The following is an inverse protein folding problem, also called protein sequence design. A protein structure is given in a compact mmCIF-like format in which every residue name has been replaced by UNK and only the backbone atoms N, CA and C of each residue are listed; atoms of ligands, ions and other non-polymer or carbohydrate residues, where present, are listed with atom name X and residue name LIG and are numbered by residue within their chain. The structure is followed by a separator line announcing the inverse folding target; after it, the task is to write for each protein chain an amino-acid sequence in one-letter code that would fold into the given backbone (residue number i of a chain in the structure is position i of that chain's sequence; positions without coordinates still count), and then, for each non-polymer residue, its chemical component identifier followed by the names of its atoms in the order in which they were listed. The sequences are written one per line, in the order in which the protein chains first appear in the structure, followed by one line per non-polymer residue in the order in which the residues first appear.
data_IF_343248225020
#
_entry.id   IF_343248225020
#
_cell.length_a   1.000
_cell.length_b   1.000
_cell.length_c   1.000
_cell.angle_alpha   90.00
_cell.angle_beta   90.00
_cell.angle_gamma   90.00
#
_symmetry.space_group_name_H-M   'P 1'
#
loop_
_entity.id
_entity.type
_entity.pdbx_description
1 polymer ?
#
# COMPACT_ATOMS: atom_id res chain seq x y z
N UNK A 1 -4.20 1.37 -17.43
CA UNK A 1 -3.04 0.89 -17.44
C UNK A 1 -2.61 1.55 -19.09
N UNK A 2 -1.26 2.06 -19.45
CA UNK A 2 -0.68 2.88 -20.68
C UNK A 2 0.90 2.35 -20.73
N UNK A 3 1.04 1.62 -21.81
CA UNK A 3 2.05 1.55 -21.97
C UNK A 3 3.40 2.37 -22.66
N UNK A 4 2.89 3.81 -23.10
CA UNK A 4 3.93 4.63 -23.47
C UNK A 4 4.64 5.50 -22.55
N UNK A 5 5.81 5.51 -22.56
CA UNK A 5 7.00 6.20 -21.45
C UNK A 5 6.88 7.55 -21.58
N UNK A 6 5.70 8.43 -22.57
CA UNK A 6 6.43 9.87 -22.43
C UNK A 6 4.37 10.16 -21.25
N UNK A 7 3.98 8.90 -21.19
CA UNK A 7 2.45 9.08 -20.14
C UNK A 7 3.11 8.68 -18.54
N UNK A 8 4.11 7.77 -18.51
CA UNK A 8 4.90 7.13 -17.46
C UNK A 8 5.21 8.41 -17.42
N UNK A 9 6.18 9.47 -17.79
CA UNK A 9 6.33 10.81 -16.75
C UNK A 9 5.80 12.00 -16.40
N UNK A 10 4.41 11.67 -17.30
CA UNK A 10 3.43 13.05 -16.91
C UNK A 10 2.61 12.22 -15.98
N UNK A 11 2.12 11.16 -15.20
CA UNK A 11 1.77 10.67 -14.82
C UNK A 11 2.88 10.39 -13.15
N UNK A 12 3.96 10.31 -13.28
CA UNK A 12 4.71 10.80 -12.09
C UNK A 12 5.50 12.17 -11.88
N UNK A 13 4.68 13.07 -12.36
CA UNK A 13 5.48 14.50 -11.94
C UNK A 13 3.86 15.22 -11.90
N UNK A 14 3.36 15.46 -13.14
CA UNK A 14 2.08 16.71 -13.35
C UNK A 14 0.63 16.44 -12.41
N UNK A 15 0.64 14.93 -12.74
CA UNK A 15 -1.07 14.55 -12.11
C UNK A 15 -1.02 13.77 -11.09
N UNK A 16 0.26 13.32 -10.97
CA UNK A 16 0.72 13.12 -9.43
C UNK A 16 0.38 13.93 -8.66
N UNK A 17 0.86 15.21 -8.75
CA UNK A 17 0.93 15.69 -7.60
C UNK A 17 -0.45 16.96 -7.72
N UNK A 18 -1.18 17.12 -8.66
CA UNK A 18 -2.62 17.93 -8.74
C UNK A 18 -2.86 16.65 -8.49
N UNK A 19 -3.21 15.14 -8.29
CA UNK A 19 -3.87 14.60 -7.39
C UNK A 19 -3.64 14.66 -5.49
N UNK A 20 -2.38 14.44 -5.68
CA UNK A 20 -2.21 15.09 -4.25
C UNK A 20 -2.41 16.18 -3.81
N UNK A 21 -2.68 17.15 -4.21
CA UNK A 21 -2.90 18.61 -3.95
C UNK A 21 -4.46 18.48 -4.09
N UNK A 22 -5.28 17.74 -4.79
CA UNK A 22 -6.76 17.87 -4.81
C UNK A 22 -7.38 17.04 -3.59
N UNK A 23 -6.42 15.39 -2.91
CA UNK A 23 -6.65 14.89 -2.26
C UNK A 23 -6.36 16.11 -0.61
N UNK A 24 -5.23 16.78 -0.71
CA UNK A 24 -4.79 17.56 0.03
C UNK A 24 -5.53 18.96 0.88
N UNK A 25 -6.18 19.14 -0.31
CA UNK A 25 -7.30 20.40 -0.43
C UNK A 25 -8.79 19.82 0.59
N UNK A 26 -8.85 18.97 -0.35
CA UNK A 26 -10.21 17.97 0.18
C UNK A 26 -10.17 18.26 1.66
N UNK A 27 -8.82 17.31 2.52
CA UNK A 27 -8.28 16.98 3.67
C UNK A 27 -7.82 18.18 4.54
N UNK A 28 -7.65 19.43 3.87
CA UNK A 28 -7.57 20.61 4.28
C UNK A 28 -8.06 21.06 5.82
N UNK A 29 -9.31 20.89 6.41
CA UNK A 29 -9.66 21.17 7.70
C UNK A 29 -8.52 20.47 8.81
N UNK A 30 -7.80 19.25 8.43
CA UNK A 30 -6.97 18.13 9.26
C UNK A 30 -5.70 18.68 8.67
N UNK A 31 -4.42 18.97 9.10
CA UNK A 31 -3.16 18.61 9.01
C UNK A 31 -2.27 17.92 9.80
N UNK A 32 -1.18 17.35 8.83
CA UNK A 32 -1.58 16.61 7.56
C UNK A 32 -1.84 15.37 7.35
N UNK A 33 -3.32 14.71 7.30
CA UNK A 33 -3.74 13.90 6.96
C UNK A 33 -3.30 13.11 6.00
N UNK A 34 -2.48 13.96 4.95
CA UNK A 34 -1.80 13.42 3.57
C UNK A 34 -0.86 13.75 3.60
N UNK A 35 0.31 12.52 3.29
CA UNK A 35 1.67 12.79 3.06
C UNK A 35 2.16 11.64 2.11
N UNK A 36 2.43 12.29 1.38
CA UNK A 36 3.57 11.34 -0.12
C UNK A 36 4.26 10.28 0.50
N UNK A 37 4.51 9.10 0.21
CA UNK A 37 5.21 8.26 0.77
C UNK A 37 5.30 6.81 -0.90
N UNK A 38 6.75 6.07 -0.06
CA UNK A 38 6.64 4.96 -0.95
C UNK A 38 6.27 4.02 0.06
N UNK A 39 5.07 3.22 -0.03
CA UNK A 39 4.76 1.94 0.35
C UNK A 39 5.87 1.29 0.61
N UNK A 40 7.06 1.05 0.17
CA UNK A 40 7.72 0.14 1.02
C UNK A 40 8.59 0.74 1.94
N UNK A 41 8.57 2.20 1.80
CA UNK A 41 9.67 2.74 3.03
C UNK A 41 8.95 4.40 3.08
N UNK A 42 7.90 4.25 3.85
CA UNK A 42 6.95 5.17 4.33
C UNK A 42 7.76 6.07 5.45
N UNK A 43 7.80 7.90 5.10
CA UNK A 43 7.81 8.75 5.80
C UNK A 43 7.60 8.82 7.34
N UNK A 44 7.67 7.45 7.89
CA UNK A 44 7.36 7.97 9.84
C UNK A 44 8.15 6.54 10.35
N UNK A 45 8.34 7.12 12.02
CA UNK A 45 9.31 6.15 12.41
C UNK A 45 8.84 5.05 12.95
N UNK A 46 9.29 3.80 13.53
CA UNK A 46 9.23 2.60 14.13
C UNK A 46 7.89 2.97 14.75
N UNK A 47 6.68 1.84 14.93
CA UNK A 47 5.73 1.70 16.01
C UNK A 47 5.01 3.54 15.85
N UNK A 48 4.52 3.64 15.11
CA UNK A 48 4.18 4.76 14.97
C UNK A 48 2.45 5.07 15.05
N UNK A 49 2.38 3.80 14.56
CA UNK A 49 0.31 3.25 13.92
C UNK A 49 -0.09 2.53 15.47
N UNK A 50 -1.46 2.57 15.74
CA UNK A 50 -1.89 1.80 16.14
C UNK A 50 -2.64 1.04 15.73
N UNK A 51 -3.44 1.48 14.28
CA UNK A 51 -3.91 1.11 13.30
C UNK A 51 -3.37 1.52 11.45
N UNK A 52 -3.50 0.42 11.08
CA UNK A 52 -3.00 0.64 9.48
C UNK A 52 -4.36 -0.06 8.58
N UNK A 53 -4.68 0.83 7.40
CA UNK A 53 -5.56 -0.31 6.36
C UNK A 53 -4.81 0.10 4.60
N UNK A 54 -5.23 -0.85 4.57
CA UNK A 54 -4.32 -1.00 2.90
C UNK A 54 -5.10 -1.77 1.94
N UNK A 55 -5.78 -1.05 0.86
CA UNK A 55 -6.20 -1.64 -0.44
C UNK A 55 -5.58 -1.54 -2.07
N UNK A 56 -4.23 -1.36 -1.29
CA UNK A 56 -3.02 -1.89 -2.84
C UNK A 56 -2.22 -2.96 -2.71
N UNK A 57 -2.06 -3.52 -1.71
CA UNK A 57 -1.45 -4.69 -1.56
C UNK A 57 -1.38 -5.75 -3.14
N UNK A 58 -2.22 -5.90 -3.59
CA UNK A 58 -2.39 -6.65 -5.15
C UNK A 58 -1.47 -5.78 -6.43
N UNK A 59 -1.02 -4.71 -5.98
CA UNK A 59 -0.15 -3.73 -6.86
C UNK A 59 0.86 -3.31 -6.39
N UNK A 60 1.12 -4.42 -5.18
CA UNK A 60 3.11 -4.26 -4.88
C UNK A 60 4.01 -4.97 -5.62
N UNK A 61 4.93 -4.47 -6.24
CA UNK A 61 6.00 -5.43 -7.24
C UNK A 61 6.97 -6.05 -5.91
N UNK A 62 6.74 -5.47 -4.71
CA UNK A 62 7.66 -6.03 -4.02
C UNK A 62 7.01 -6.54 -2.39
N UNK A 63 6.09 -7.63 -2.26
CA UNK A 63 5.27 -8.02 -1.27
C UNK A 63 5.97 -8.22 0.30
N UNK A 64 7.34 -8.34 0.02
CA UNK A 64 7.98 -8.50 1.74
C UNK A 64 8.22 -7.24 2.01
N UNK A 65 8.47 -6.24 0.86
CA UNK A 65 8.80 -4.80 1.59
C UNK A 65 7.56 -4.39 2.04
N UNK A 66 6.65 -4.62 0.99
CA UNK A 66 5.48 -4.02 1.61
C UNK A 66 4.67 -4.23 3.03
N UNK A 67 4.95 -5.61 3.10
CA UNK A 67 4.67 -6.24 4.33
C UNK A 67 5.83 -6.16 5.55
N UNK A 68 6.87 -5.96 5.37
CA UNK A 68 8.17 -5.53 6.34
C UNK A 68 7.33 -3.86 6.79
N UNK A 69 7.07 -3.00 6.06
CA UNK A 69 6.87 -1.77 5.81
C UNK A 69 5.50 -1.88 6.96
N UNK A 70 4.97 -2.23 6.62
CA UNK A 70 3.52 -2.40 7.28
C UNK A 70 4.01 -2.79 9.36
N UNK A 71 4.25 -4.00 8.73
CA UNK A 71 5.30 -4.77 10.43
C UNK A 71 6.24 -3.48 10.90
N UNK A 72 6.98 -2.72 10.67
CA UNK A 72 7.64 -1.96 10.91
C UNK A 72 6.93 -0.47 11.56
N UNK A 73 5.77 -0.12 11.05
CA UNK A 73 5.10 1.27 11.33
C UNK A 73 4.27 1.07 12.28
N UNK A 74 3.92 -0.39 12.40
CA UNK A 74 2.79 -0.75 13.52
C UNK A 74 2.94 -0.73 14.89
N UNK A 75 2.41 -0.54 15.92
CA UNK A 75 3.04 -1.03 17.45
C UNK A 75 2.70 -1.99 17.34
N UNK A 76 3.54 -2.35 18.43
CA UNK A 76 3.08 -3.85 19.58
C UNK A 76 1.67 -4.08 19.67
N UNK A 77 0.73 -4.94 19.24
CA UNK A 77 -0.47 -4.95 19.53
C UNK A 77 -1.59 -4.15 18.47
N UNK A 78 -1.18 -3.10 17.53
CA UNK A 78 -1.34 -2.74 16.57
C UNK A 78 -1.78 -3.64 15.24
N UNK A 79 -3.08 -3.17 14.71
CA UNK A 79 -4.00 -3.48 13.76
C UNK A 79 -3.58 -3.12 12.68
N UNK A 80 -3.53 -4.29 11.58
CA UNK A 80 -3.41 -3.93 10.02
C UNK A 80 -5.04 -4.87 9.53
N UNK A 81 -5.59 -4.03 8.70
CA UNK A 81 -6.67 -4.38 7.67
C UNK A 81 -5.91 -4.41 6.70
N UNK A 82 -5.63 -5.33 5.51
CA UNK A 82 -5.70 -5.59 4.40
C UNK A 82 -6.88 -5.97 3.81
N UNK A 83 -7.41 -5.14 2.62
CA UNK A 83 -8.47 -5.77 1.88
C UNK A 83 -7.18 -6.11 0.06
N UNK A 84 -7.70 -7.03 -0.36
CA UNK A 84 -7.07 -7.82 -0.77
C UNK A 84 -8.09 -8.51 -2.32
N UNK A 85 -7.24 -8.19 -3.51
CA UNK A 85 -8.89 -8.52 -4.49
C UNK A 85 -7.83 -10.18 -4.87
N UNK A 86 -8.67 -11.61 -4.37
CA UNK A 86 -8.43 -12.83 -4.93
C UNK A 86 -8.40 -12.44 -6.38
N UNK A 87 -7.99 -12.43 -7.23
CA UNK A 87 -8.42 -12.51 -9.05
C UNK A 87 -8.04 -14.01 -9.99
N UNK A 88 -8.91 -14.64 -10.20
CA UNK A 88 -8.58 -16.01 -10.92
C UNK A 88 -8.36 -16.43 -12.51
N UNK A 89 -7.47 -15.16 -12.66
CA UNK A 89 -6.97 -15.21 -13.96
C UNK A 89 -6.29 -13.94 -14.06
N UNK A 90 -4.79 -14.18 -14.66
CA UNK A 90 -3.89 -13.84 -14.65
C UNK A 90 -4.05 -12.28 -15.57
N UNK A 91 -4.66 -11.38 -15.28
CA UNK A 91 -5.15 -10.34 -15.63
C UNK A 91 -3.28 -9.64 -16.04
N UNK A 92 -2.79 -9.03 -17.14
CA UNK A 92 -1.95 -8.50 -17.53
C UNK A 92 -1.09 -7.55 -16.80
N UNK A 93 -1.41 -7.17 -15.54
CA UNK A 93 -0.94 -6.09 -14.33
C UNK A 93 -0.61 -6.41 -13.16
N UNK A 94 -1.08 -7.90 -12.67
CA UNK A 94 -1.04 -8.30 -10.73
C UNK A 94 0.60 -9.03 -11.23
N UNK A 95 1.16 -8.56 -9.83
CA UNK A 95 2.69 -9.01 -9.65
C UNK A 95 2.99 -10.15 -8.98
N UNK A 96 1.79 -10.13 -7.82
CA UNK A 96 1.49 -11.58 -7.56
C UNK A 96 0.02 -11.97 -7.32
N UNK A 97 -0.02 -13.13 -8.38
CA UNK A 97 -1.55 -14.36 -8.86
C UNK A 97 -1.20 -14.45 -7.04
N UNK A 98 -2.54 -13.83 -6.36
CA UNK A 98 -2.86 -14.25 -5.11
C UNK A 98 -4.00 -15.24 -5.29
N UNK A 99 -3.51 -16.51 -5.71
CA UNK A 99 -4.75 -17.56 -5.79
C UNK A 99 -5.04 -17.80 -4.41
N UNK A 100 -4.65 -17.68 -3.48
CA UNK A 100 -5.10 -17.81 -1.77
C UNK A 100 -4.30 -16.72 -1.33
N UNK A 101 -4.94 -16.68 0.00
CA UNK A 101 -4.33 -15.52 0.72
C UNK A 101 -3.06 -16.19 1.85
N UNK A 102 -2.75 -17.47 1.63
CA UNK A 102 -1.72 -18.21 2.49
C UNK A 102 -0.53 -17.77 2.37
N UNK A 103 0.14 -17.69 0.90
CA UNK A 103 1.36 -16.88 0.87
C UNK A 103 1.37 -15.42 1.06
N UNK A 104 0.26 -14.86 1.05
CA UNK A 104 0.36 -13.33 1.78
C UNK A 104 0.61 -13.44 3.42
N UNK A 105 -0.06 -14.84 4.12
CA UNK A 105 -0.01 -14.86 4.96
C UNK A 105 0.92 -15.23 5.80
N UNK A 106 2.04 -15.98 4.85
CA UNK A 106 3.55 -15.98 5.42
C UNK A 106 4.45 -15.01 5.11
N UNK A 107 4.12 -13.89 4.74
CA UNK A 107 5.14 -12.90 4.92
C UNK A 107 5.13 -12.08 6.19
N UNK A 108 3.78 -12.33 6.46
CA UNK A 108 3.89 -11.50 7.98
C UNK A 108 4.64 -12.42 9.11
N UNK A 109 6.17 -12.34 9.27
CA UNK A 109 6.98 -12.91 10.21
C UNK A 109 6.52 -13.05 11.63
N UNK A 110 5.97 -11.20 11.76
CA UNK A 110 6.01 -10.25 13.42
C UNK A 110 4.64 -10.04 13.92
N UNK A 111 3.89 -10.77 13.30
CA UNK A 111 2.02 -10.44 13.11
C UNK A 111 1.58 -11.81 13.42
N UNK A 112 0.21 -11.30 13.96
CA UNK A 112 -0.18 -13.18 13.69
C UNK A 112 -1.34 -12.83 12.44
N UNK A 113 -1.78 -13.46 12.21
CA UNK A 113 -2.73 -13.32 10.37
C UNK A 113 -3.79 -13.94 10.93
N UNK A 114 -4.87 -13.09 10.42
CA UNK A 114 -6.45 -13.56 10.63
C UNK A 114 -7.49 -13.69 9.50
N UNK A 115 -7.45 -14.25 8.52
CA UNK A 115 -8.51 -13.91 7.09
C UNK A 115 -9.74 -14.72 7.49
N UNK A 116 -10.60 -14.02 6.82
CA UNK A 116 -12.06 -14.12 6.67
C UNK A 116 -12.23 -13.88 5.37
#
# INVERSE_FOLDING_TARGET
KTLNPKLRNIWTTRDWDRKIQVFADFFQPYPPLVVKGDFHHQPFDNRTFDFEFSNVFDHAPLPDRFVGEIERTLKPGGICVLHVTLSRRADKYSANDLYSVKPLAKLFTKSKVVHF
#
